data_IF_323447556411
#
_entry.id   IF_323447556411
#
_cell.length_a   1.000
_cell.length_b   1.000
_cell.length_c   1.000
_cell.angle_alpha   90.00
_cell.angle_beta   90.00
_cell.angle_gamma   90.00
#
_symmetry.space_group_name_H-M   'P 1'
#
loop_
_entity.id
_entity.type
_entity.pdbx_description
1 polymer ?
#
# COMPACT_ATOMS: atom_id res chain seq x y z
N UNK A 1 0.25 -20.02 5.68
CA UNK A 1 1.82 -20.36 5.07
C UNK A 1 2.30 -18.21 4.89
N UNK A 2 1.69 -17.60 4.08
CA UNK A 2 2.10 -16.14 3.57
C UNK A 2 2.23 -15.31 5.05
N UNK A 3 1.16 -15.59 6.37
CA UNK A 3 1.36 -14.63 7.39
C UNK A 3 2.73 -14.39 8.43
N UNK A 4 3.15 -15.86 8.33
CA UNK A 4 4.51 -16.07 8.93
C UNK A 4 5.89 -15.33 8.69
N UNK A 5 5.84 -15.09 7.06
CA UNK A 5 7.32 -14.56 6.48
C UNK A 5 7.05 -13.26 6.42
N UNK A 6 6.17 -12.55 7.04
CA UNK A 6 6.25 -11.17 7.30
C UNK A 6 7.48 -10.81 8.31
N UNK A 7 8.56 -10.64 7.61
CA UNK A 7 9.85 -10.63 8.28
C UNK A 7 9.87 -8.89 8.80
N UNK A 8 10.25 -9.21 10.48
CA UNK A 8 9.91 -7.75 11.36
C UNK A 8 10.61 -6.80 10.40
N UNK A 9 11.87 -6.89 9.34
CA UNK A 9 12.47 -6.25 8.44
C UNK A 9 11.36 -5.36 7.30
N UNK A 10 10.47 -6.46 6.91
CA UNK A 10 9.22 -5.81 5.89
C UNK A 10 8.63 -4.67 7.03
N UNK A 11 7.78 -4.68 8.05
CA UNK A 11 7.85 -3.80 9.31
C UNK A 11 8.23 -2.75 9.70
N UNK A 12 9.32 -2.66 9.59
CA UNK A 12 10.45 -1.70 10.04
C UNK A 12 10.72 -0.91 8.52
N UNK A 13 10.06 -1.35 7.16
CA UNK A 13 10.17 -0.61 5.88
C UNK A 13 9.09 -0.25 5.96
N UNK A 14 8.03 -0.62 6.16
CA UNK A 14 6.70 -0.31 6.29
C UNK A 14 6.93 1.18 7.41
N UNK A 15 7.01 0.77 8.70
CA UNK A 15 7.09 2.31 9.59
C UNK A 15 7.78 3.04 9.10
N UNK A 16 8.86 3.17 8.65
CA UNK A 16 10.13 4.12 7.93
C UNK A 16 9.40 4.85 7.10
N UNK A 17 8.83 3.94 5.33
CA UNK A 17 8.05 4.56 4.67
C UNK A 17 6.76 6.03 4.63
N UNK A 18 6.46 4.92 5.76
CA UNK A 18 4.35 5.48 6.17
C UNK A 18 5.41 6.68 6.97
N UNK A 19 6.22 7.21 7.87
CA UNK A 19 6.56 8.54 8.48
C UNK A 19 7.39 9.09 7.11
N UNK A 20 7.97 9.18 6.17
CA UNK A 20 7.85 9.79 5.76
C UNK A 20 7.16 10.67 4.62
N UNK A 21 6.62 9.48 3.94
CA UNK A 21 4.82 9.92 3.11
C UNK A 21 3.91 10.63 4.37
N UNK A 22 3.58 10.45 5.45
CA UNK A 22 2.76 10.91 6.24
C UNK A 22 3.19 12.74 6.82
N UNK A 23 4.92 12.73 6.73
CA UNK A 23 5.13 14.28 6.71
C UNK A 23 5.49 14.91 5.86
N UNK A 24 5.38 14.30 4.51
CA UNK A 24 4.82 15.09 3.05
C UNK A 24 3.56 15.74 2.66
N UNK A 25 2.65 14.01 3.02
CA UNK A 25 1.33 14.67 3.02
C UNK A 25 1.48 16.21 3.68
N UNK A 26 1.55 15.60 5.35
CA UNK A 26 0.85 16.70 6.19
C UNK A 26 1.72 18.43 5.95
N UNK A 27 3.28 18.29 5.71
CA UNK A 27 3.47 19.73 4.85
C UNK A 27 2.75 19.89 3.79
N UNK A 28 2.36 19.44 2.92
CA UNK A 28 1.66 19.49 1.84
C UNK A 28 -0.22 20.19 2.09
N UNK A 29 -0.53 19.50 2.66
CA UNK A 29 -2.48 20.12 3.32
C UNK A 29 -2.13 20.90 4.07
N UNK A 30 -1.06 21.25 5.00
CA UNK A 30 -1.00 22.67 6.12
C UNK A 30 -0.64 23.66 4.60
N UNK A 31 0.11 23.64 3.41
CA UNK A 31 0.21 25.15 3.08
C UNK A 31 -0.66 24.92 2.18
N UNK A 32 -1.51 23.91 1.67
CA UNK A 32 -2.97 23.75 0.70
C UNK A 32 -4.36 23.12 0.74
N UNK A 33 -4.78 23.47 2.08
CA UNK A 33 -5.89 23.38 2.36
C UNK A 33 -6.89 23.28 1.56
N UNK A 34 -7.51 22.32 1.70
CA UNK A 34 -8.73 21.26 0.75
C UNK A 34 -9.07 20.04 1.04
N UNK A 35 -10.03 19.87 0.10
CA UNK A 35 -10.64 17.99 0.27
C UNK A 35 -9.79 17.21 -0.46
N UNK A 36 -8.61 16.89 -0.24
CA UNK A 36 -7.91 16.26 -1.13
C UNK A 36 -7.15 15.01 -0.38
N UNK A 37 -7.56 15.13 0.88
CA UNK A 37 -6.87 14.12 2.46
C UNK A 37 -6.92 12.63 2.07
N UNK A 38 -8.08 12.34 1.41
CA UNK A 38 -8.58 10.74 0.92
C UNK A 38 -7.76 10.87 -0.11
N UNK A 39 -7.49 11.33 -1.36
CA UNK A 39 -6.36 11.02 -2.39
C UNK A 39 -5.11 11.17 -1.67
N UNK A 40 -4.46 11.88 -0.99
CA UNK A 40 -3.47 11.91 -0.42
C UNK A 40 -3.21 10.81 0.97
N UNK A 41 -3.97 10.00 1.40
CA UNK A 41 -3.81 8.45 2.19
C UNK A 41 -3.94 7.80 0.66
N UNK A 42 -4.50 7.91 -0.24
CA UNK A 42 -4.40 6.81 -1.25
C UNK A 42 -2.87 6.86 -1.42
N UNK A 43 -2.04 7.66 -1.88
CA UNK A 43 -0.96 8.18 -2.00
C UNK A 43 -0.08 7.29 -1.14
N UNK A 44 -0.15 7.91 0.25
CA UNK A 44 0.14 7.14 1.14
C UNK A 44 1.04 6.05 1.23
N UNK A 45 -0.57 4.88 0.98
CA UNK A 45 -0.89 3.56 0.94
C UNK A 45 0.16 2.87 -0.14
N UNK A 46 -0.08 3.58 -1.39
CA UNK A 46 0.65 2.69 -2.62
C UNK A 46 1.79 3.21 -2.39
N UNK A 47 2.12 4.02 -1.93
CA UNK A 47 3.92 4.60 -1.90
C UNK A 47 4.55 3.53 -0.94
N UNK A 48 4.04 2.89 0.36
CA UNK A 48 4.31 2.34 1.04
C UNK A 48 4.36 0.59 0.95
N UNK A 49 3.34 0.72 0.20
CA UNK A 49 3.23 -0.56 -0.53
C UNK A 49 4.76 -1.20 -1.55
N UNK A 50 4.87 0.31 -2.88
CA UNK A 50 5.77 0.12 -3.58
C UNK A 50 7.39 -0.31 -2.74
N UNK A 51 6.90 0.84 -2.05
CA UNK A 51 8.73 0.49 -1.37
C UNK A 51 8.62 -1.03 -0.10
N UNK A 52 7.79 -1.33 0.38
CA UNK A 52 7.91 -2.58 1.30
C UNK A 52 7.92 -3.83 0.52
N UNK A 53 7.00 -3.89 -0.62
CA UNK A 53 6.60 -4.92 -1.35
C UNK A 53 7.68 -4.94 -2.68
N UNK A 54 7.97 -4.19 -2.97
CA UNK A 54 8.88 -3.88 -4.09
C UNK A 54 10.00 -2.96 -4.40
N UNK A 55 10.30 -2.59 -3.02
CA UNK A 55 11.64 -1.37 -2.79
C UNK A 55 11.69 -0.38 -4.19
N UNK A 56 10.34 -0.24 -4.03
CA UNK A 56 10.02 0.93 -5.20
C UNK A 56 10.02 2.67 -4.35
N UNK A 57 10.92 3.21 -4.35
CA UNK A 57 10.90 4.71 -3.67
C UNK A 57 10.19 5.40 -4.35
N UNK A 58 9.15 5.78 -3.96
CA UNK A 58 8.37 7.17 -4.34
C UNK A 58 7.98 8.79 -3.68
N UNK A 59 8.03 9.56 -4.05
CA UNK A 59 7.79 10.81 -3.43
C UNK A 59 6.38 10.80 -3.31
N UNK A 60 5.75 11.55 -2.26
CA UNK A 60 3.88 11.73 -2.07
C UNK A 60 3.74 12.49 -2.91
N UNK A 61 3.08 12.28 -3.22
CA UNK A 61 1.70 13.35 -4.39
C UNK A 61 0.54 13.49 -4.05
N UNK A 62 -0.07 14.77 -3.95
CA UNK A 62 -1.32 14.88 -3.58
C UNK A 62 -2.65 14.04 -3.97
N UNK A 63 -2.26 13.14 -4.90
CA UNK A 63 -3.15 12.54 -6.05
C UNK A 63 -2.49 11.57 -6.26
N UNK A 64 -2.84 10.15 -7.11
CA UNK A 64 -2.71 9.00 -8.37
C UNK A 64 -2.63 9.46 -9.48
N UNK A 65 -3.61 10.65 -9.45
CA UNK A 65 -3.91 11.03 -11.30
C UNK A 65 -2.68 12.21 -11.92
N UNK A 66 -2.11 13.01 -10.77
CA UNK A 66 -0.60 13.43 -11.18
C UNK A 66 -0.09 12.19 -11.16
N UNK A 67 -0.40 11.54 -11.85
CA UNK A 67 0.95 10.51 -12.32
C UNK A 67 0.63 10.02 -13.65
N UNK A 68 -0.21 9.49 -13.83
CA UNK A 68 -1.03 8.73 -14.87
C UNK A 68 -0.78 9.40 -16.39
N UNK A 69 -0.05 8.42 -16.80
CA UNK A 69 0.24 8.32 -18.66
C UNK A 69 2.20 8.80 -18.34
N UNK A 70 2.58 8.88 -17.28
CA UNK A 70 4.01 8.98 -17.33
C UNK A 70 5.16 7.99 -17.46
N UNK A 71 4.61 6.69 -16.97
CA UNK A 71 5.96 5.48 -16.91
C UNK A 71 4.71 4.76 -17.90
N UNK A 72 6.31 4.34 -18.59
CA UNK A 72 5.30 3.03 -19.86
C UNK A 72 6.10 2.50 -19.58
N UNK A 73 7.48 1.51 -18.84
CA UNK A 73 8.07 0.33 -18.40
C UNK A 73 8.44 0.34 -16.65
N UNK A 74 8.34 -1.11 -16.36
CA UNK A 74 8.98 -1.64 -15.54
C UNK A 74 7.84 -1.50 -14.30
N UNK A 75 8.53 -1.07 -12.93
CA UNK A 75 7.68 -1.34 -12.03
C UNK A 75 6.59 -0.20 -12.05
N UNK A 76 7.16 0.96 -12.35
CA UNK A 76 6.29 2.31 -12.13
C UNK A 76 5.24 2.15 -13.43
N UNK A 77 4.93 1.77 -14.59
CA UNK A 77 4.50 1.10 -15.06
C UNK A 77 3.14 0.22 -14.58
N UNK A 78 3.67 -0.91 -13.70
CA UNK A 78 3.32 -1.79 -13.16
C UNK A 78 1.85 -1.09 -12.34
N UNK A 79 2.91 -0.13 -11.25
CA UNK A 79 2.22 0.44 -10.10
C UNK A 79 0.66 1.46 -10.68
N UNK A 80 1.69 2.48 -12.00
CA UNK A 80 0.12 2.85 -12.39
C UNK A 80 -0.72 2.46 -13.36
N UNK A 81 -0.24 0.79 -13.19
CA UNK A 81 -1.56 0.05 -14.01
C UNK A 81 -2.87 -0.28 -12.79
N UNK A 82 -2.31 -0.81 -11.91
CA UNK A 82 -2.43 -1.37 -10.68
C UNK A 82 -3.53 -0.01 -9.95
N UNK A 83 -3.01 1.48 -9.85
CA UNK A 83 -3.56 2.20 -9.32
C UNK A 83 -4.65 2.57 -10.41
N UNK A 84 -4.79 2.33 -11.87
CA UNK A 84 -6.07 2.70 -12.41
C UNK A 84 -7.06 1.57 -12.60
N UNK A 85 -6.54 0.13 -12.32
CA UNK A 85 -7.41 -0.95 -12.30
C UNK A 85 -8.24 -1.01 -11.23
N UNK A 86 -7.69 0.16 -9.93
CA UNK A 86 -8.07 0.04 -8.61
C UNK A 86 -9.38 1.21 -8.67
N UNK A 87 -8.93 2.39 -9.46
CA UNK A 87 -9.30 3.69 -9.61
C UNK A 87 -10.87 3.29 -10.17
N UNK A 88 -10.85 2.25 -11.30
CA UNK A 88 -11.69 2.13 -12.57
C UNK A 88 -12.11 0.82 -12.27
N UNK A 89 -12.26 0.12 -11.35
CA UNK A 89 -12.12 -1.56 -10.96
C UNK A 89 -13.49 -1.51 -11.54
N UNK A 90 -14.74 -1.24 -11.46
CA UNK A 90 -15.89 -1.70 -12.30
C UNK A 90 -15.78 -1.79 -14.15
N UNK A 91 -15.34 -0.66 -14.34
CA UNK A 91 -14.74 -0.92 -15.96
C UNK A 91 -13.67 -1.56 -16.55
N UNK A 92 -12.97 -1.73 -15.08
CA UNK A 92 -11.53 -3.11 -15.18
C UNK A 92 -12.07 -4.35 -15.21
N UNK A 93 -13.08 -4.55 -14.73
CA UNK A 93 -14.15 -5.92 -14.81
C UNK A 93 -15.17 -6.04 -15.48
N UNK A 94 -15.55 -5.12 -15.95
CA UNK A 94 -16.62 -5.53 -17.10
C UNK A 94 -16.73 -5.20 -18.20
N UNK A 95 -15.50 -4.48 -18.79
CA UNK A 95 -15.21 -4.10 -20.19
C UNK A 95 -14.25 -4.77 -20.86
N UNK A 96 -14.29 -5.52 -21.81
CA UNK A 96 -13.23 -5.72 -22.66
C UNK A 96 -12.54 -4.65 -22.69
N UNK A 97 -11.12 -5.33 -23.00
CA UNK A 97 -10.03 -4.17 -23.12
C UNK A 97 -10.09 -3.53 -24.56
N UNK A 98 -10.41 -4.32 -25.88
CA UNK A 98 -10.55 -3.46 -27.07
C UNK A 98 -11.75 -3.13 -26.93
N UNK A 99 -12.57 -3.12 -26.08
CA UNK A 99 -13.93 -1.70 -26.06
C UNK A 99 -13.23 -0.79 -25.63
N UNK A 100 -12.47 -0.57 -24.42
CA UNK A 100 -11.76 0.72 -23.62
C UNK A 100 -11.05 1.80 -24.61
N UNK A 101 -10.07 0.92 -25.35
CA UNK A 101 -9.67 1.65 -26.92
C UNK A 101 -9.91 2.55 -27.46
N UNK A 102 -11.46 2.06 -28.08
CA UNK A 102 -11.87 2.96 -28.71
C UNK A 102 -12.04 4.52 -28.31
N UNK A 103 -11.84 5.40 -29.74
CA UNK A 103 -11.84 6.70 -29.72
C UNK A 103 -13.07 7.59 -29.06
N UNK A 104 -14.21 7.13 -29.32
CA UNK A 104 -14.80 7.65 -28.51
C UNK A 104 -14.97 7.38 -27.13
N UNK A 105 -14.32 6.48 -26.35
CA UNK A 105 -14.42 6.49 -25.14
C UNK A 105 -13.27 7.49 -24.43
N UNK A 106 -13.48 7.58 -23.22
CA UNK A 106 -13.19 9.06 -21.85
C UNK A 106 -11.19 8.62 -22.18
N UNK A 107 -10.85 9.61 -21.99
CA UNK A 107 -9.40 9.42 -21.93
C UNK A 107 -8.54 8.27 -20.56
N UNK A 108 -9.70 7.87 -19.60
CA UNK A 108 -9.22 7.49 -18.47
C UNK A 108 -9.43 5.92 -19.02
N UNK A 109 -10.30 5.43 -19.51
CA UNK A 109 -10.87 4.21 -20.33
C UNK A 109 -9.56 4.00 -21.23
N UNK A 110 -9.08 4.72 -22.20
CA UNK A 110 -8.24 4.93 -23.52
C UNK A 110 -6.87 4.04 -22.34
N UNK A 111 -6.73 4.72 -21.49
CA UNK A 111 -4.95 4.16 -20.47
C UNK A 111 -5.81 3.20 -19.67
N UNK A 112 -6.61 3.05 -19.15
CA UNK A 112 -6.42 1.52 -18.67
C UNK A 112 -6.47 0.71 -19.63
N UNK A 113 -7.78 0.67 -20.83
CA UNK A 113 -7.04 -0.96 -21.90
C UNK A 113 -5.95 -1.08 -22.17
N UNK A 114 -5.20 0.23 -22.67
CA UNK A 114 -3.84 -0.14 -23.19
C UNK A 114 -2.85 -0.27 -22.01
N UNK A 115 -2.91 0.11 -20.75
CA UNK A 115 -2.03 -0.73 -19.22
C UNK A 115 -2.82 -2.15 -19.11
N UNK A 116 -3.81 -2.25 -19.32
CA UNK A 116 -4.13 -3.84 -18.67
C UNK A 116 -4.07 -5.42 -19.91
N UNK A 117 -3.64 -4.29 -21.11
CA UNK A 117 -3.26 -4.57 -22.02
C UNK A 117 -1.18 -5.52 -22.22
N UNK A 118 -0.91 -4.79 -21.48
CA UNK A 118 0.72 -4.58 -21.41
C UNK A 118 0.93 -4.93 -20.03
N UNK A 119 0.10 -5.60 -19.00
CA UNK A 119 -0.05 -5.70 -17.84
C UNK A 119 1.16 -7.16 -17.58
N UNK A 120 1.10 -7.97 -18.45
CA UNK A 120 1.77 -9.58 -18.74
C UNK A 120 3.56 -8.90 -18.70
N UNK A 121 3.51 -8.47 -19.63
CA UNK A 121 4.85 -7.19 -20.12
C UNK A 121 5.31 -6.44 -19.27
N UNK A 122 5.03 -6.31 -18.29
CA UNK A 122 5.09 -5.05 -16.88
C UNK A 122 5.83 -5.90 -15.57
N UNK A 123 4.53 -7.46 -15.74
CA UNK A 123 5.06 -7.93 -14.82
C UNK A 123 6.34 -8.99 -14.92
N UNK A 124 6.87 -8.67 -16.32
CA UNK A 124 7.78 -10.06 -16.56
C UNK A 124 9.13 -9.28 -16.15
N UNK A 125 9.25 -7.62 -16.84
CA UNK A 125 9.75 -6.85 -16.01
C UNK A 125 10.10 -6.54 -14.59
N UNK A 126 8.69 -6.60 -14.16
CA UNK A 126 8.94 -6.28 -12.48
C UNK A 126 9.87 -7.55 -12.20
N UNK A 127 9.96 -8.80 -12.46
CA UNK A 127 10.32 -10.01 -11.72
C UNK A 127 11.77 -10.40 -12.15
N UNK A 128 12.02 -9.96 -13.40
CA UNK A 128 13.47 -9.60 -13.90
C UNK A 128 13.83 -8.95 -13.36
N UNK A 129 13.69 -7.38 -13.12
CA UNK A 129 14.66 -6.67 -12.54
C UNK A 129 14.85 -6.64 -11.03
N UNK A 130 13.94 -7.59 -9.72
CA UNK A 130 14.04 -8.21 -9.16
C UNK A 130 14.86 -9.21 -8.54
N UNK A 131 14.83 -10.12 -9.76
CA UNK A 131 16.23 -11.39 -9.99
C UNK A 131 17.05 -10.81 -9.87
N UNK A 132 17.67 -9.84 -10.90
CA UNK A 132 19.09 -9.05 -11.27
C UNK A 132 19.40 -8.46 -10.32
N UNK A 133 18.50 -7.80 -9.23
CA UNK A 133 18.55 -7.02 -8.69
C UNK A 133 19.10 -7.85 -6.98
N UNK A 134 18.58 -8.80 -7.18
CA UNK A 134 18.51 -9.50 -5.69
C UNK A 134 19.70 -10.82 -5.73
N UNK A 135 20.05 -11.11 -7.28
CA UNK A 135 21.56 -11.32 -7.27
C UNK A 135 22.96 -10.49 -7.49
N UNK A 136 22.46 -9.36 -7.55
CA UNK A 136 23.64 -8.16 -7.42
C UNK A 136 23.77 -7.67 -6.35
N UNK A 137 22.52 -8.04 -4.88
CA UNK A 137 22.76 -7.74 -3.44
C UNK A 137 23.53 -9.04 -3.38
N UNK A 138 23.71 -10.16 -3.37
CA UNK A 138 23.99 -11.73 -3.29
C UNK A 138 22.87 -12.06 -2.29
N UNK A 139 21.91 -12.08 -2.65
CA UNK A 139 20.82 -12.76 -1.63
C UNK A 139 20.02 -11.97 -0.87
N UNK A 140 20.65 -10.89 -0.67
CA UNK A 140 20.04 -10.41 1.13
C UNK A 140 19.01 -8.79 0.88
N UNK A 141 18.31 -9.46 -0.47
CA UNK A 141 16.99 -8.31 -0.37
C UNK A 141 16.06 -8.60 0.30
N UNK A 142 15.06 -8.21 1.02
CA UNK A 142 14.38 -7.91 1.94
C UNK A 142 12.99 -7.32 1.91
N UNK A 143 12.53 -6.95 0.33
CA UNK A 143 11.44 -6.89 -0.03
C UNK A 143 10.46 -7.95 0.00
N UNK A 144 8.69 -8.02 -0.30
CA UNK A 144 8.25 -8.71 -0.16
C UNK A 144 7.90 -9.80 -1.63
N UNK A 145 8.62 -9.10 -2.78
CA UNK A 145 8.67 -9.84 -4.15
C UNK A 145 9.62 -10.63 -4.31
N UNK A 146 11.08 -9.72 -3.25
CA UNK A 146 12.35 -10.80 -3.27
C UNK A 146 12.03 -12.23 -2.50
N UNK A 147 11.62 -12.29 -0.74
CA UNK A 147 11.28 -13.36 -0.48
C UNK A 147 9.93 -14.31 -1.00
N UNK A 148 9.27 -13.82 -2.20
CA UNK A 148 8.39 -14.92 -2.71
C UNK A 148 9.43 -15.61 -3.85
N UNK A 149 10.19 -15.00 -4.59
CA UNK A 149 11.19 -15.56 -5.66
C UNK A 149 12.09 -16.02 -4.70
N UNK A 150 12.72 -15.81 -3.72
CA UNK A 150 13.98 -16.98 -3.11
C UNK A 150 12.42 -18.18 -2.86
N UNK A 151 11.65 -18.00 -1.81
CA UNK A 151 11.03 -19.31 -1.72
C UNK A 151 10.20 -20.26 -2.60
N UNK A 152 10.38 -19.33 -3.86
CA UNK A 152 10.02 -20.20 -5.12
C UNK A 152 11.28 -20.80 -5.74
N UNK A 153 12.14 -20.24 -5.63
CA UNK A 153 13.43 -20.85 -6.28
C UNK A 153 14.22 -21.77 -5.03
N UNK A 154 13.90 -22.02 -4.00
CA UNK A 154 14.88 -22.76 -3.24
C UNK A 154 13.95 -24.25 -3.22
N UNK A 155 12.39 -24.32 -3.38
CA UNK A 155 11.90 -25.37 -3.55
C UNK A 155 11.98 -26.01 -5.08
N UNK A 156 12.01 -25.27 -6.05
CA UNK A 156 12.79 -25.61 -7.61
C UNK A 156 13.75 -26.70 -6.74
N UNK A 157 14.99 -25.72 -6.92
CA UNK A 157 16.09 -26.61 -6.39
C UNK A 157 16.27 -27.43 -5.49
N UNK A 158 15.68 -27.67 -4.10
CA UNK A 158 15.35 -28.97 -3.51
C UNK A 158 14.48 -30.16 -3.97
N UNK A 159 13.92 -29.97 -5.31
CA UNK A 159 13.42 -30.63 -5.84
C UNK A 159 11.76 -31.31 -4.93
N UNK A 160 11.67 -30.50 -4.20
CA UNK A 160 10.21 -30.61 -3.86
C UNK A 160 9.40 -29.69 -4.44
N UNK A 161 9.36 -29.73 -5.92
CA UNK A 161 8.36 -29.02 -6.80
C UNK A 161 6.62 -28.93 -6.69
N UNK A 162 6.35 -29.52 -5.11
CA UNK A 162 4.79 -29.65 -4.73
C UNK A 162 4.45 -28.13 -4.09
N UNK A 163 5.12 -27.29 -3.70
CA UNK A 163 5.27 -25.93 -3.47
C UNK A 163 6.27 -24.75 -5.09
N UNK A 164 6.58 -24.94 -5.13
CA UNK A 164 7.37 -24.07 -6.37
C UNK A 164 6.35 -23.58 -7.14
N UNK A 165 6.55 -22.10 -6.78
CA UNK A 165 5.39 -21.02 -7.04
C UNK A 165 5.91 -20.54 -9.05
N UNK A 166 5.11 -20.68 -9.68
CA UNK A 166 5.02 -20.25 -11.61
C UNK A 166 4.62 -18.55 -10.96
N UNK A 167 5.46 -18.39 -12.07
CA UNK A 167 5.29 -16.65 -12.84
C UNK A 167 4.34 -16.40 -12.51
N UNK A 168 3.41 -16.97 -13.26
CA UNK A 168 2.08 -16.43 -13.16
C UNK A 168 1.36 -16.60 -11.42
N UNK A 169 1.78 -17.13 -10.79
CA UNK A 169 1.23 -17.59 -9.74
C UNK A 169 1.87 -16.32 -8.22
N UNK A 170 3.03 -15.68 -8.88
CA UNK A 170 3.94 -15.07 -8.06
C UNK A 170 2.99 -13.84 -8.75
N UNK A 171 2.72 -13.34 -10.15
CA UNK A 171 1.90 -12.37 -10.37
C UNK A 171 0.80 -12.10 -10.03
N UNK A 172 0.00 -13.32 -9.61
CA UNK A 172 -1.60 -13.44 -9.17
C UNK A 172 -1.38 -13.35 -8.13
N UNK A 173 -0.31 -13.22 -7.09
CA UNK A 173 -0.29 -13.04 -5.74
C UNK A 173 0.51 -11.50 -5.41
N UNK A 174 1.28 -11.08 -6.27
CA UNK A 174 1.62 -9.58 -6.29
C UNK A 174 0.46 -8.61 -6.34
N UNK A 175 -0.11 -9.22 -7.73
CA UNK A 175 -1.78 -8.25 -7.63
C UNK A 175 -2.23 -8.45 -6.81
N UNK A 176 -2.61 -8.91 -5.83
CA UNK A 176 -4.05 -9.49 -4.93
C UNK A 176 -3.01 -8.64 -3.59
N UNK A 177 -1.55 -9.01 -3.44
CA UNK A 177 -1.47 -8.34 -2.26
C UNK A 177 -1.76 -6.81 -2.63
N UNK A 178 -1.09 -6.20 -3.64
CA UNK A 178 -1.35 -4.63 -3.94
C UNK A 178 -2.34 -4.08 -4.02
N UNK A 179 -3.45 -5.14 -4.59
CA UNK A 179 -5.00 -3.97 -4.78
C UNK A 179 -5.56 -4.12 -3.82
N UNK A 180 -5.70 -5.45 -2.96
CA UNK A 180 -6.66 -5.56 -1.55
C UNK A 180 -5.81 -4.49 -0.36
N UNK A 181 -4.25 -4.81 -0.19
CA UNK A 181 -3.83 -3.97 0.70
C UNK A 181 -3.96 -2.22 0.54
N UNK A 182 -3.59 -1.97 -0.90
CA UNK A 182 -3.69 -0.48 -1.23
C UNK A 182 -4.66 0.25 -0.88
N UNK A 183 -6.08 -0.85 -1.40
CA UNK A 183 -7.05 0.34 -0.79
C UNK A 183 -7.99 0.18 0.05
N UNK A 184 -7.79 -0.69 0.97
CA UNK A 184 -8.26 -1.28 2.27
C UNK A 184 -7.98 -0.27 3.13
N UNK A 185 -6.49 0.05 3.14
CA UNK A 185 -5.59 0.96 4.03
C UNK A 185 -5.84 2.17 3.81
N UNK A 186 -5.88 2.56 2.94
CA UNK A 186 -6.33 3.99 2.82
C UNK A 186 -7.93 3.95 3.14
N UNK A 187 -8.83 3.25 2.58
CA UNK A 187 -10.39 3.70 3.06
C UNK A 187 -10.14 3.32 4.90
N UNK A 188 -9.43 2.52 5.65
CA UNK A 188 -9.59 2.62 6.89
C UNK A 188 -8.63 3.80 7.64
N UNK A 189 -7.44 4.53 7.16
CA UNK A 189 -7.05 5.29 7.31
C UNK A 189 -7.57 7.01 6.87
N UNK A 190 -8.66 7.09 5.79
CA UNK A 190 -9.42 7.62 5.39
C UNK A 190 -10.76 7.91 6.56
N UNK A 191 -11.12 6.70 6.95
CA UNK A 191 -12.64 6.98 8.51
C UNK A 191 -11.86 6.86 9.25
N UNK A 192 -10.43 6.95 9.44
CA UNK A 192 -10.10 6.99 11.56
C UNK A 192 -9.72 8.66 11.26
N UNK A 193 -9.43 8.86 9.87
CA UNK A 193 -9.01 10.49 9.98
C UNK A 193 -10.44 11.12 10.10
N UNK A 194 -11.71 11.35 9.57
CA UNK A 194 -13.00 11.74 9.28
C UNK A 194 -13.58 11.13 10.90
N UNK A 195 -13.46 9.71 11.29
CA UNK A 195 -13.63 9.67 12.75
C UNK A 195 -13.25 11.02 14.15
N UNK A 196 -11.71 11.40 13.91
CA UNK A 196 -11.29 11.96 14.50
C UNK A 196 -11.30 13.54 14.42
N UNK A 197 -12.03 13.40 13.24
CA UNK A 197 -12.59 14.91 12.95
C UNK A 197 -13.49 15.36 13.42
N UNK A 198 -14.50 14.29 13.59
CA UNK A 198 -15.89 14.72 13.81
C UNK A 198 -15.75 14.39 15.51
N UNK A 199 -15.16 13.79 16.34
CA UNK A 199 -14.71 13.86 17.46
C UNK A 199 -13.54 14.08 18.05
N UNK A 200 -13.19 15.35 18.87
CA UNK A 200 -12.12 16.01 18.95
C UNK A 200 -11.75 15.47 20.24
N UNK A 201 -11.99 14.73 21.68
CA UNK A 201 -12.07 14.25 22.75
C UNK A 201 -11.43 12.62 22.05
N UNK A 202 -11.32 12.01 20.95
CA UNK A 202 -10.60 11.23 20.71
C UNK A 202 -9.07 11.77 19.93
N UNK A 203 -9.25 12.82 19.73
CA UNK A 203 -7.75 13.46 19.38
C UNK A 203 -7.03 13.31 20.74
N UNK A 204 -7.79 13.98 22.23
CA UNK A 204 -7.18 13.79 23.31
C UNK A 204 -6.28 12.74 23.30
N UNK A 205 -7.45 12.04 23.25
CA UNK A 205 -7.32 10.12 23.99
C UNK A 205 -5.96 9.64 23.09
N UNK A 206 -5.79 9.93 22.70
CA UNK A 206 -4.83 9.40 21.34
C UNK A 206 -3.22 10.10 21.89
N UNK A 207 -3.25 11.69 21.29
CA UNK A 207 -2.25 12.84 21.94
C UNK A 207 -1.89 12.68 23.28
N UNK A 208 -2.77 12.18 24.60
CA UNK A 208 -1.70 11.65 25.36
C UNK A 208 -1.17 10.33 25.35
N UNK A 209 -1.41 9.48 24.62
CA UNK A 209 -0.94 8.16 24.90
C UNK A 209 0.77 8.12 23.35
N UNK A 210 0.62 9.85 22.86
CA UNK A 210 1.91 10.04 22.57
C UNK A 210 2.74 11.00 23.17
N UNK A 211 2.59 11.81 24.56
CA UNK A 211 2.78 13.18 25.35
C UNK A 211 4.34 12.30 25.84
N UNK A 212 4.69 11.38 25.82
CA UNK A 212 5.80 10.29 26.37
C UNK A 212 6.63 9.85 25.34
N UNK A 213 6.37 10.15 24.04
CA UNK A 213 7.48 10.03 23.23
C UNK A 213 7.97 11.12 22.27
N UNK A 214 9.45 11.76 21.71
CA UNK A 214 10.38 12.74 21.37
C UNK A 214 8.87 13.57 20.20
N UNK A 215 8.96 14.56 20.38
CA UNK A 215 8.43 15.70 19.79
C UNK A 215 8.97 15.52 18.25
N UNK A 216 9.84 14.83 18.25
CA UNK A 216 10.34 15.02 16.65
C UNK A 216 10.15 13.21 16.22
N UNK A 217 8.80 13.53 15.15
CA UNK A 217 8.75 12.24 14.64
C UNK A 217 9.68 10.96 14.20
N UNK A 218 10.79 11.92 13.19
CA UNK A 218 12.27 11.26 13.15
C UNK A 218 12.59 10.36 13.73
N UNK A 219 13.19 10.59 14.91
CA UNK A 219 13.57 9.96 16.00
C UNK A 219 12.85 8.56 16.42
N UNK A 220 11.46 8.41 15.99
CA UNK A 220 11.14 7.36 16.10
C UNK A 220 11.05 5.68 15.66
N UNK A 221 12.03 4.79 16.63
CA UNK A 221 11.75 3.58 16.21
C UNK A 221 10.68 2.69 16.31
N UNK A 222 11.17 1.50 15.11
CA UNK A 222 9.40 1.06 15.29
C UNK A 222 9.14 -0.02 16.44
N UNK A 223 10.49 -0.67 17.30
CA UNK A 223 10.37 -1.25 18.07
C UNK A 223 10.25 -0.94 19.35
N UNK A 224 10.24 0.69 19.47
CA UNK A 224 10.16 1.17 20.99
C UNK A 224 9.17 1.66 20.90
N UNK A 225 8.44 2.62 18.98
CA UNK A 225 7.19 3.17 19.46
C UNK A 225 5.65 2.54 19.41
N UNK A 226 5.69 1.35 17.97
CA UNK A 226 4.67 0.82 17.74
C UNK A 226 4.05 0.33 18.91
N UNK A 227 4.78 -0.59 19.53
CA UNK A 227 4.17 -1.61 21.05
C UNK A 227 3.47 -0.79 21.19
N UNK A 228 3.73 0.65 21.70
CA UNK A 228 3.07 1.75 22.86
C UNK A 228 1.51 2.38 21.67
N UNK A 229 1.40 2.34 20.70
CA UNK A 229 0.43 3.18 20.24
C UNK A 229 -1.23 1.95 20.13
N UNK A 230 -1.59 1.84 21.47
CA UNK A 230 -2.30 1.31 21.40
C UNK A 230 -3.77 1.53 21.48
N UNK A 231 -3.98 3.06 21.83
CA UNK A 231 -4.89 3.67 21.56
C UNK A 231 -5.08 3.85 19.47
N UNK A 232 -4.10 3.77 19.22
CA UNK A 232 -4.33 4.18 18.20
C UNK A 232 -4.57 3.27 16.85
N UNK A 233 -4.40 2.02 17.61
CA UNK A 233 -4.67 0.74 17.19
C UNK A 233 -5.93 0.51 17.44
N UNK A 234 -6.58 0.65 18.49
CA UNK A 234 -8.09 0.56 19.10
C UNK A 234 -8.82 1.52 17.91
N UNK A 235 -8.24 2.73 17.68
CA UNK A 235 -9.27 3.35 16.78
C UNK A 235 -9.20 3.29 15.63
N UNK A 236 -8.37 2.42 14.96
CA UNK A 236 -8.39 2.18 13.86
C UNK A 236 -9.23 0.52 13.75
N UNK A 237 -9.59 0.21 14.04
CA UNK A 237 -10.25 -0.90 14.51
C UNK A 237 -11.57 -0.60 14.87
N UNK A 238 -11.88 0.47 15.62
CA UNK A 238 -13.02 1.13 15.88
C UNK A 238 -13.98 2.29 14.51
N UNK A 239 -13.20 2.74 13.55
CA UNK A 239 -13.12 3.58 12.62
C UNK A 239 -14.33 2.78 11.80
N UNK A 240 -14.00 1.14 11.48
CA UNK A 240 -14.73 0.46 10.58
C UNK A 240 -15.92 0.47 11.01
N UNK A 241 -17.12 1.03 9.53
CA UNK A 241 -18.38 1.47 10.41
C UNK A 241 -19.14 0.27 11.18
N UNK A 242 -19.94 0.36 12.58
CA UNK A 242 -20.28 -0.29 13.30
C UNK A 242 -21.88 -0.63 12.41
N UNK A 243 -21.95 -1.79 12.25
CA UNK A 243 -23.30 -2.42 11.94
C UNK A 243 -24.18 -1.94 12.94
N UNK A 244 -25.12 -1.20 12.56
CA UNK A 244 -26.40 -0.30 13.14
C UNK A 244 -26.89 -0.73 14.54
N UNK A 245 -26.06 -1.01 15.44
CA UNK A 245 -26.11 -0.91 17.13
C UNK A 245 -25.29 -0.63 17.80
N UNK A 246 -24.47 -0.14 18.09
CA UNK A 246 -23.14 0.73 18.57
C UNK A 246 -23.39 2.14 19.00
N UNK A 247 -24.45 2.39 20.11
CA UNK A 247 -24.13 3.42 20.99
C UNK A 247 -22.78 3.18 21.49
N UNK A 248 -22.38 4.67 21.14
CA UNK A 248 -20.54 5.00 22.22
C UNK A 248 -21.08 4.96 23.12
N UNK A 249 -20.61 4.12 24.13
CA UNK A 249 -20.11 3.80 25.56
C UNK A 249 -18.91 3.86 25.38
N UNK A 250 -18.40 4.48 26.62
CA UNK A 250 -17.02 4.50 26.94
C UNK A 250 -16.59 3.41 27.15
N UNK A 251 -15.04 2.53 27.06
CA UNK A 251 -14.96 1.54 26.47
C UNK A 251 -13.97 1.24 28.66
N UNK A 252 -15.14 0.60 29.10
CA UNK A 252 -13.96 0.44 30.45
C UNK A 252 -12.60 -0.71 29.71
N UNK A 253 -11.66 -0.05 29.39
CA UNK A 253 -10.59 -0.83 29.39
C UNK A 253 -9.98 -1.71 30.58
N UNK A 254 -10.70 -2.64 31.49
CA UNK A 254 -10.25 -3.44 31.99
C UNK A 254 -10.28 -4.81 31.14
N UNK A 255 -9.06 -5.40 30.57
CA UNK A 255 -8.28 -6.57 30.67
C UNK A 255 -6.24 -6.43 30.36
#
# INVERSE_FOLDING_TARGET
MFASNLDERISRTVWMESKVQAQDMFKYIVNNPGNQTLDGLKSVAINVIGQAGFSQKEDWTPGLRARLGAATTGKAAYFETLSLITQMFLEAALLPTKFMKLPIMSRGLQLLGYHMERTPEYVQEVLNEERNATEKAGGSRSNFLSLLLQLSDEDRRSGQSQFSLSDDEISGSLFIFTTAGYETTANTMGYSVSFLAAYPQWQEWIREELQGLSEDPATWKYEEVFPKCRRTLALMVRSWPPSNSCQCQPFNLYM
#
